data_IF_871292931359
#
_entry.id   IF_871292931359
#
_cell.length_a   1.000
_cell.length_b   1.000
_cell.length_c   1.000
_cell.angle_alpha   90.00
_cell.angle_beta   90.00
_cell.angle_gamma   90.00
#
_symmetry.space_group_name_H-M   'P 1'
#
loop_
_entity.id
_entity.type
_entity.pdbx_description
1 polymer ?
#
# COMPACT_ATOMS: atom_id res chain seq x y z
N UNK A 1 3.34 -23.47 -2.15
CA UNK A 1 3.05 -22.44 -1.93
C UNK A 1 2.14 -21.62 -3.36
N UNK A 2 2.10 -20.93 -3.23
CA UNK A 2 0.65 -20.17 -4.02
C UNK A 2 1.67 -19.04 -4.85
N UNK A 3 1.63 -19.27 -6.29
CA UNK A 3 2.51 -18.51 -7.26
C UNK A 3 1.92 -17.04 -7.51
N UNK A 4 2.65 -16.19 -7.26
CA UNK A 4 2.04 -14.34 -7.55
C UNK A 4 3.16 -13.77 -8.26
N UNK A 5 2.69 -13.41 -9.85
CA UNK A 5 3.44 -12.32 -10.97
C UNK A 5 3.81 -11.30 -10.10
N UNK A 6 5.54 -11.30 -9.95
CA UNK A 6 5.91 -9.95 -9.31
C UNK A 6 6.23 -8.60 -10.59
N UNK A 7 5.56 -7.89 -10.36
CA UNK A 7 6.28 -6.65 -10.92
C UNK A 7 6.59 -5.42 -10.42
N UNK A 8 8.18 -4.64 -10.86
CA UNK A 8 8.77 -3.31 -10.92
C UNK A 8 8.21 -2.53 -11.73
N UNK A 9 6.66 -1.39 -11.40
CA UNK A 9 6.74 -0.70 -12.33
C UNK A 9 7.44 0.50 -12.20
N UNK A 10 8.32 0.47 -11.83
CA UNK A 10 9.02 1.91 -11.53
C UNK A 10 8.71 3.00 -11.03
N UNK A 11 9.14 4.36 -11.28
CA UNK A 11 7.92 5.58 -11.42
C UNK A 11 6.88 5.57 -12.32
N UNK A 12 6.06 5.64 -12.07
CA UNK A 12 4.55 5.74 -12.72
C UNK A 12 3.29 6.56 -12.64
N UNK A 13 2.86 7.23 -13.10
CA UNK A 13 1.73 7.85 -12.85
C UNK A 13 0.81 7.26 -12.56
N UNK A 14 -0.11 7.72 -11.57
CA UNK A 14 -0.76 7.19 -10.29
C UNK A 14 -2.30 6.97 -11.22
N UNK A 15 -2.35 7.50 -12.15
CA UNK A 15 -3.97 7.13 -12.51
C UNK A 15 -3.49 5.44 -13.95
N UNK A 16 -2.53 5.55 -14.18
CA UNK A 16 -2.17 4.41 -14.97
C UNK A 16 -1.50 3.09 -14.39
N UNK A 17 -1.11 3.21 -13.02
CA UNK A 17 -1.31 2.45 -11.70
C UNK A 17 -2.39 1.72 -11.38
N UNK A 18 -3.37 2.65 -11.01
CA UNK A 18 -4.47 2.28 -10.56
C UNK A 18 -5.64 1.71 -11.85
N UNK A 19 -5.74 2.05 -13.22
CA UNK A 19 -5.77 1.22 -14.29
C UNK A 19 -5.46 0.14 -14.05
N UNK A 20 -4.11 -0.38 -14.12
CA UNK A 20 -3.59 -1.11 -14.15
C UNK A 20 -4.21 -2.58 -13.16
N UNK A 21 -4.62 -1.86 -11.70
CA UNK A 21 -4.90 -2.47 -10.49
C UNK A 21 -6.26 -3.09 -11.00
N UNK A 22 -7.23 -2.00 -11.67
CA UNK A 22 -8.85 -1.74 -11.61
C UNK A 22 -8.74 -3.02 -13.16
N UNK A 23 -7.84 -3.07 -14.25
CA UNK A 23 -7.90 -4.35 -14.86
C UNK A 23 -7.83 -6.06 -14.42
N UNK A 24 -6.69 -5.69 -13.57
CA UNK A 24 -6.22 -6.87 -12.86
C UNK A 24 -7.16 -7.81 -12.00
N UNK A 25 -7.72 -6.82 -11.20
CA UNK A 25 -8.77 -6.77 -10.22
C UNK A 25 -10.43 -8.02 -10.78
N UNK A 26 -10.46 -7.01 -11.87
CA UNK A 26 -11.80 -6.97 -12.45
C UNK A 26 -11.61 -8.47 -13.28
N UNK A 27 -10.63 -8.74 -14.15
CA UNK A 27 -10.15 -10.01 -14.36
C UNK A 27 -10.55 -11.23 -13.57
N UNK A 28 -10.13 -10.82 -13.01
CA UNK A 28 -9.97 -12.17 -11.72
C UNK A 28 -11.22 -12.17 -10.83
N UNK A 29 -12.30 -10.91 -10.34
CA UNK A 29 -13.44 -11.26 -10.12
C UNK A 29 -14.17 -11.59 -11.52
N UNK A 30 -14.51 -11.67 -12.81
CA UNK A 30 -15.07 -12.10 -13.58
C UNK A 30 -14.70 -13.54 -13.78
N UNK A 31 -13.74 -13.87 -13.14
CA UNK A 31 -13.12 -15.48 -13.78
C UNK A 31 -14.30 -16.07 -12.49
N UNK A 32 -14.03 -15.73 -11.58
CA UNK A 32 -15.21 -16.12 -9.95
C UNK A 32 -16.08 -16.25 -10.75
N UNK A 33 -16.72 -14.69 -10.69
CA UNK A 33 -18.69 -14.71 -11.27
C UNK A 33 -18.41 -15.87 -12.68
N UNK A 34 -17.54 -16.27 -13.70
CA UNK A 34 -18.16 -17.05 -14.67
C UNK A 34 -17.52 -18.70 -13.80
N UNK A 35 -16.54 -18.72 -12.90
CA UNK A 35 -16.62 -20.40 -12.58
C UNK A 35 -17.89 -20.51 -11.45
N UNK A 36 -18.77 -19.79 -11.34
CA UNK A 36 -19.95 -20.18 -10.24
C UNK A 36 -20.93 -21.17 -11.00
N UNK A 37 -21.22 -20.84 -12.65
CA UNK A 37 -21.72 -20.87 -13.28
C UNK A 37 -21.30 -22.23 -14.49
N UNK A 38 -19.80 -22.58 -13.82
CA UNK A 38 -19.13 -23.38 -14.77
C UNK A 38 -19.17 -24.79 -14.11
N UNK A 39 -18.77 -26.21 -14.97
CA UNK A 39 -18.75 -27.21 -14.00
C UNK A 39 -17.45 -27.41 -13.81
N UNK A 40 -16.76 -28.11 -12.87
CA UNK A 40 -15.43 -28.05 -12.00
C UNK A 40 -14.44 -27.46 -13.24
N UNK A 41 -14.69 -28.96 -14.21
CA UNK A 41 -13.49 -29.26 -15.02
C UNK A 41 -13.43 -27.82 -16.36
N UNK A 42 -14.13 -26.64 -16.42
CA UNK A 42 -14.24 -26.03 -16.93
C UNK A 42 -13.64 -24.70 -16.20
N UNK A 43 -13.63 -24.35 -14.94
CA UNK A 43 -13.11 -23.46 -14.47
C UNK A 43 -11.87 -22.79 -14.68
N UNK A 44 -12.08 -21.71 -14.61
CA UNK A 44 -10.55 -20.67 -14.93
C UNK A 44 -9.94 -20.26 -13.91
N UNK A 45 -8.67 -20.59 -13.71
CA UNK A 45 -7.75 -20.02 -12.52
C UNK A 45 -7.41 -17.82 -12.30
N UNK A 46 -7.79 -17.78 -11.37
CA UNK A 46 -7.31 -16.25 -11.21
C UNK A 46 -5.88 -16.47 -10.79
N UNK A 47 -5.38 -15.46 -11.02
CA UNK A 47 -4.09 -14.55 -10.80
C UNK A 47 -3.51 -14.12 -10.32
N UNK A 48 -3.40 -14.19 -9.18
CA UNK A 48 -2.30 -13.13 -8.14
C UNK A 48 -1.00 -12.44 -8.76
N UNK A 49 -1.10 -10.63 -8.23
CA UNK A 49 -0.13 -9.87 -8.33
C UNK A 49 0.46 -9.40 -7.69
N UNK A 50 1.94 -8.90 -7.56
CA UNK A 50 2.34 -8.12 -6.87
C UNK A 50 2.75 -6.93 -7.52
N UNK A 51 2.75 -5.60 -7.42
CA UNK A 51 3.55 -4.72 -7.95
C UNK A 51 3.77 -3.57 -6.93
N UNK A 52 4.71 -3.34 -7.19
CA UNK A 52 5.67 -2.48 -6.81
C UNK A 52 5.89 -1.25 -7.50
N UNK A 53 5.63 0.20 -7.15
CA UNK A 53 5.93 1.42 -7.83
C UNK A 53 6.48 2.39 -6.77
N UNK A 54 6.77 3.61 -7.30
CA UNK A 54 6.63 4.92 -7.04
C UNK A 54 5.66 5.69 -7.79
N UNK A 55 5.19 6.90 -7.39
CA UNK A 55 4.43 7.71 -7.75
C UNK A 55 5.22 9.15 -7.86
N UNK A 56 5.05 9.68 -9.15
CA UNK A 56 4.57 11.22 -9.04
C UNK A 56 4.03 11.82 -8.08
N UNK A 57 4.22 13.19 -7.34
CA UNK A 57 3.44 14.11 -5.88
C UNK A 57 2.22 13.56 -6.17
N UNK A 58 0.97 13.02 -5.59
CA UNK A 58 -0.69 12.64 -5.62
C UNK A 58 -0.66 12.55 -4.23
N UNK A 59 -1.75 13.49 -4.37
CA UNK A 59 -2.60 13.20 -3.06
C UNK A 59 -3.76 12.55 -3.39
N UNK A 60 -3.81 11.38 -2.49
CA UNK A 60 -5.63 9.88 -2.76
C UNK A 60 -6.18 10.22 -1.57
N UNK A 61 -7.85 10.74 -1.73
CA UNK A 61 -8.61 10.63 -0.95
C UNK A 61 -9.48 9.56 -1.14
N UNK A 62 -9.21 8.57 0.03
CA UNK A 62 -9.89 7.13 0.37
C UNK A 62 -11.92 7.56 0.34
N UNK A 63 -12.26 6.38 0.68
CA UNK A 63 -13.68 6.47 0.69
C UNK A 63 -14.58 7.12 2.13
N UNK A 64 -13.22 6.99 3.11
CA UNK A 64 -13.78 7.33 4.46
C UNK A 64 -13.40 9.13 4.78
N UNK A 65 -12.52 9.66 3.91
CA UNK A 65 -11.88 11.23 3.80
C UNK A 65 -12.93 12.16 3.48
N UNK A 66 -12.41 13.42 4.26
CA UNK A 66 -13.47 14.50 4.05
C UNK A 66 -12.58 15.27 2.62
N UNK A 67 -13.25 16.00 1.73
CA UNK A 67 -12.07 17.15 0.94
C UNK A 67 -11.67 18.10 1.76
N UNK A 68 -12.11 18.39 2.93
CA UNK A 68 -10.81 19.62 3.81
C UNK A 68 -10.03 19.10 4.05
N UNK A 69 -9.76 17.71 4.27
CA UNK A 69 -8.32 17.62 4.65
C UNK A 69 -7.55 17.71 3.72
N UNK A 70 -7.58 17.77 2.59
CA UNK A 70 -7.12 18.33 1.57
C UNK A 70 -6.93 19.84 1.67
N UNK A 71 -5.95 20.01 2.34
CA UNK A 71 -5.39 21.96 2.50
C UNK A 71 -4.79 22.96 1.37
N UNK A 72 -4.88 22.27 0.06
CA UNK A 72 -4.40 23.05 -0.86
C UNK A 72 -5.61 23.10 -2.22
N UNK A 73 -6.01 24.45 -3.13
CA UNK A 73 -6.71 24.31 -3.64
C UNK A 73 -5.77 23.89 -5.20
N UNK A 74 -6.32 24.21 -6.54
CA UNK A 74 -6.10 24.05 -7.53
C UNK A 74 -4.72 24.45 -7.97
N UNK A 75 -4.81 25.93 -7.35
CA UNK A 75 -3.72 26.30 -7.65
C UNK A 75 -2.19 25.99 -6.86
N UNK A 76 -2.70 25.89 -5.74
CA UNK A 76 -1.54 25.30 -4.50
C UNK A 76 -1.06 23.69 -4.86
N UNK A 77 -2.06 22.97 -5.54
CA UNK A 77 -1.16 21.83 -6.22
C UNK A 77 -0.26 21.77 -6.99
N UNK A 78 -0.99 22.72 -8.12
CA UNK A 78 0.09 23.06 -9.45
C UNK A 78 1.18 23.28 -8.88
N UNK A 79 1.01 24.55 -7.54
CA UNK A 79 2.55 25.00 -6.93
C UNK A 79 3.38 24.16 -6.81
N UNK A 80 2.62 23.31 -5.60
CA UNK A 80 3.87 22.26 -5.25
C UNK A 80 3.76 20.78 -6.23
N UNK A 81 3.76 21.09 -7.76
CA UNK A 81 3.52 19.93 -8.67
C UNK A 81 3.32 18.43 -8.35
N UNK A 82 1.96 18.63 -7.67
CA UNK A 82 1.23 17.33 -7.60
C UNK A 82 -0.23 17.33 -7.74
N UNK A 83 -0.53 16.16 -8.46
CA UNK A 83 -1.86 15.41 -8.95
C UNK A 83 -3.07 15.77 -7.21
N UNK A 84 -4.53 15.20 -7.86
CA UNK A 84 -5.02 14.79 -6.55
C UNK A 84 -5.73 14.07 -7.44
N UNK A 85 -6.60 12.62 -6.35
CA UNK A 85 -7.58 11.54 -6.96
C UNK A 85 -8.29 11.19 -5.86
N UNK A 86 -9.83 11.37 -5.78
CA UNK A 86 -10.31 10.77 -5.17
C UNK A 86 -11.22 9.17 -5.89
N UNK A 87 -11.02 7.95 -4.92
CA UNK A 87 -10.75 6.81 -5.08
C UNK A 87 -11.51 5.69 -4.23
N UNK A 88 -11.24 4.54 -4.03
CA UNK A 88 -12.10 3.59 -3.65
C UNK A 88 -11.59 2.34 -3.16
N UNK A 89 -10.36 3.34 -2.52
CA UNK A 89 -9.70 2.45 -1.25
C UNK A 89 -10.50 2.89 0.12
N UNK A 90 -10.27 1.95 1.02
CA UNK A 90 -10.24 2.39 2.97
C UNK A 90 -9.72 3.23 2.72
N UNK A 91 -9.99 3.92 4.29
CA UNK A 91 -8.99 5.02 4.86
C UNK A 91 -9.59 6.29 4.16
N UNK A 92 -8.57 7.40 4.64
CA UNK A 92 -9.14 8.80 4.32
C UNK A 92 -8.03 8.99 3.64
N UNK A 93 -7.62 10.61 3.56
CA UNK A 93 -6.17 11.68 2.58
C UNK A 93 -5.19 10.28 2.93
N UNK A 94 -4.01 10.80 1.97
CA UNK A 94 -2.96 10.32 1.86
C UNK A 94 -1.85 11.14 0.55
N UNK A 95 -0.60 11.03 1.43
CA UNK A 95 0.54 11.64 -0.22
C UNK A 95 1.15 10.25 -0.46
N UNK A 96 1.51 10.02 -1.81
CA UNK A 96 2.65 9.66 -2.64
C UNK A 96 3.83 10.33 -3.15
N UNK A 97 4.73 10.01 -3.13
CA UNK A 97 5.99 10.64 -4.02
C UNK A 97 6.97 9.80 -4.28
N UNK A 98 8.02 10.32 -4.94
CA UNK A 98 9.57 9.88 -5.07
C UNK A 98 9.79 9.29 -4.16
N UNK A 99 10.61 8.08 -4.01
CA UNK A 99 11.08 7.67 -2.61
C UNK A 99 10.10 6.95 -1.48
N UNK A 100 8.77 6.86 -2.30
CA UNK A 100 8.02 6.16 -1.21
C UNK A 100 7.81 5.05 -2.28
N UNK A 101 8.18 3.95 -1.57
CA UNK A 101 7.78 2.30 -1.76
C UNK A 101 6.43 1.95 -2.05
N UNK A 102 5.60 1.44 -3.02
CA UNK A 102 4.34 1.42 -2.98
C UNK A 102 3.86 0.34 -3.51
N UNK A 103 3.62 -0.76 -2.72
CA UNK A 103 2.91 -1.70 -3.01
C UNK A 103 1.24 -1.86 -3.04
N UNK A 104 1.05 -3.36 -4.55
CA UNK A 104 -0.28 -3.27 -4.91
C UNK A 104 -0.62 -4.89 -4.68
N UNK A 105 -0.77 -5.61 -3.90
CA UNK A 105 -0.92 -6.72 -4.19
C UNK A 105 -2.39 -7.27 -3.75
N UNK A 106 -2.49 -7.61 -5.55
CA UNK A 106 -3.97 -7.95 -6.08
C UNK A 106 -4.32 -9.18 -5.71
N UNK A 107 -4.69 -9.89 -4.76
CA UNK A 107 -4.57 -11.30 -3.93
C UNK A 107 -5.75 -11.98 -4.74
N UNK A 108 -6.27 -13.28 -5.04
CA UNK A 108 -7.12 -13.77 -4.81
C UNK A 108 -7.32 -14.39 -3.48
N UNK A 109 -7.82 -13.85 -2.23
CA UNK A 109 -7.50 -14.52 -0.99
C UNK A 109 -8.15 -16.18 -0.79
N UNK A 110 -9.21 -16.05 -1.69
CA UNK A 110 -9.50 -17.46 -1.54
C UNK A 110 -8.60 -19.04 -1.58
N UNK A 111 -7.32 -18.41 -2.07
CA UNK A 111 -6.13 -19.32 -2.31
C UNK A 111 -5.13 -18.83 -1.45
N UNK A 112 -5.59 -18.39 -0.52
CA UNK A 112 -4.62 -17.87 0.79
C UNK A 112 -5.32 -18.08 2.03
N UNK A 113 -6.66 -17.32 2.36
CA UNK A 113 -7.56 -17.50 3.64
C UNK A 113 -8.52 -16.18 3.47
N UNK A 114 -9.60 -16.74 4.02
CA UNK A 114 -10.46 -15.76 3.68
C UNK A 114 -10.67 -14.92 4.68
N UNK A 115 -9.65 -13.39 4.82
CA UNK A 115 -10.22 -12.67 6.10
C UNK A 115 -8.94 -11.47 5.91
N UNK A 116 -10.20 -10.43 5.41
CA UNK A 116 -9.31 -9.02 5.75
C UNK A 116 -8.66 -8.42 6.42
N UNK A 117 -9.05 -9.35 7.80
CA UNK A 117 -8.28 -8.49 9.12
C UNK A 117 -6.79 -9.27 8.77
N UNK A 118 -6.96 -10.35 8.76
CA UNK A 118 -5.51 -11.48 8.67
C UNK A 118 -4.43 -11.06 7.37
N UNK A 119 -5.20 -10.56 6.20
CA UNK A 119 -4.30 -9.63 5.36
C UNK A 119 -3.98 -8.36 5.61
N UNK A 120 -4.68 -7.79 6.26
CA UNK A 120 -3.88 -6.35 6.79
C UNK A 120 -2.98 -6.46 7.80
N UNK A 121 -2.84 -7.10 9.02
CA UNK A 121 -1.77 -7.67 9.93
C UNK A 121 -0.63 -8.37 9.25
N UNK A 122 -0.91 -9.13 7.90
CA UNK A 122 -0.11 -9.66 7.33
C UNK A 122 1.21 -8.93 6.60
N UNK A 123 0.26 -7.54 5.98
CA UNK A 123 0.78 -6.40 4.94
C UNK A 123 1.54 -5.97 6.45
N UNK A 124 0.95 -5.18 7.46
CA UNK A 124 2.28 -4.46 8.41
C UNK A 124 2.89 -5.35 8.44
N UNK A 125 2.90 -7.01 9.26
CA UNK A 125 3.97 -7.97 9.38
C UNK A 125 4.78 -7.85 8.61
N UNK A 126 4.84 -7.83 7.35
CA UNK A 126 5.78 -8.15 6.33
C UNK A 126 7.06 -6.57 6.52
N UNK A 127 5.93 -5.07 6.64
CA UNK A 127 6.48 -4.11 6.86
C UNK A 127 7.41 -3.89 7.85
N UNK A 128 6.56 -4.28 9.18
CA UNK A 128 7.51 -4.64 10.57
C UNK A 128 9.18 -5.16 10.53
N UNK A 129 8.74 -6.40 10.06
CA UNK A 129 10.05 -7.18 9.65
C UNK A 129 11.05 -6.88 8.80
N UNK A 130 10.84 -6.21 7.79
CA UNK A 130 11.57 -5.35 6.87
C UNK A 130 12.31 -4.13 7.37
N UNK A 131 11.40 -3.39 8.39
CA UNK A 131 11.71 -2.56 8.78
C UNK A 131 13.05 -2.82 9.85
N UNK A 132 12.77 -3.73 11.04
CA UNK A 132 13.96 -4.32 11.86
C UNK A 132 15.34 -5.05 11.25
N UNK A 133 15.08 -5.73 9.38
CA UNK A 133 16.30 -5.66 9.06
C UNK A 133 17.02 -4.63 9.12
N UNK A 134 16.39 -3.01 8.90
CA UNK A 134 17.05 -2.04 8.68
C UNK A 134 17.47 -1.48 10.16
N UNK A 135 17.34 -2.08 11.48
CA UNK A 135 17.49 -1.55 12.54
C UNK A 135 16.73 -0.77 13.29
N UNK A 136 15.16 -0.60 12.72
CA UNK A 136 14.54 0.07 12.98
C UNK A 136 13.26 -0.63 13.93
N UNK A 137 13.10 -0.42 14.80
CA UNK A 137 12.07 -1.01 15.94
C UNK A 137 10.58 -0.18 15.23
N UNK A 138 9.47 -0.76 15.06
CA UNK A 138 8.47 -0.40 14.91
C UNK A 138 6.87 -1.31 14.72
N UNK A 139 6.08 -1.01 14.67
CA UNK A 139 4.77 -2.40 15.55
C UNK A 139 3.51 -1.68 15.18
N UNK A 140 2.62 -1.99 15.35
CA UNK A 140 1.13 -1.67 15.26
C UNK A 140 0.61 -0.50 16.28
N UNK A 141 -0.43 0.34 16.11
CA UNK A 141 -0.74 1.36 16.62
C UNK A 141 -1.78 1.06 17.18
N UNK A 142 -2.50 1.09 18.08
CA UNK A 142 -3.83 0.48 18.57
C UNK A 142 -5.06 1.72 18.15
N UNK A 143 -6.30 0.79 17.30
CA UNK A 143 -6.84 2.04 16.59
C UNK A 143 -6.45 2.22 15.16
N UNK A 144 -5.44 2.02 14.70
CA UNK A 144 -5.15 2.64 13.38
C UNK A 144 -4.46 1.53 12.34
N UNK A 145 -4.64 1.95 11.34
CA UNK A 145 -4.17 0.63 10.65
C UNK A 145 -2.70 1.39 9.92
N UNK A 146 -1.50 0.36 9.84
CA UNK A 146 -0.23 0.95 9.26
C UNK A 146 0.63 0.10 10.31
N UNK A 147 2.01 0.97 9.97
CA UNK A 147 2.77 0.74 10.55
C UNK A 147 3.69 1.63 11.68
N UNK A 148 3.66 2.07 12.78
CA UNK A 148 4.05 2.84 13.06
C UNK A 148 5.36 2.91 14.03
N UNK A 149 6.21 3.89 14.72
CA UNK A 149 7.41 4.09 15.62
C UNK A 149 6.56 4.15 17.02
N UNK A 150 7.55 4.03 17.96
CA UNK A 150 7.36 4.54 19.26
C UNK A 150 5.40 4.37 19.35
N UNK A 151 5.25 3.26 19.05
CA UNK A 151 3.85 2.84 19.44
C UNK A 151 3.87 2.91 21.22
N UNK A 152 4.18 2.45 21.87
CA UNK A 152 3.89 2.81 23.43
C UNK A 152 3.61 4.13 23.65
N UNK A 153 4.05 5.32 23.35
CA UNK A 153 4.39 6.77 23.50
C UNK A 153 3.34 7.45 22.55
N UNK A 154 2.25 7.86 22.83
CA UNK A 154 1.18 8.93 22.00
C UNK A 154 2.10 9.89 21.18
N UNK A 155 2.39 10.96 22.41
CA UNK A 155 3.12 12.50 21.62
C UNK A 155 4.36 11.87 21.06
N UNK A 156 5.00 10.86 20.60
CA UNK A 156 6.30 10.11 19.73
C UNK A 156 5.56 9.83 18.72
N UNK A 157 4.51 8.70 18.44
CA UNK A 157 3.65 7.96 17.84
C UNK A 157 3.79 8.41 16.39
N UNK A 158 4.89 7.93 15.55
CA UNK A 158 4.51 8.48 14.06
C UNK A 158 4.55 7.76 12.97
N UNK A 159 3.74 7.46 11.99
CA UNK A 159 3.55 6.59 10.87
C UNK A 159 4.80 6.64 9.88
N UNK A 160 5.22 5.42 9.92
CA UNK A 160 6.12 4.85 8.91
C UNK A 160 5.46 4.07 7.11
N UNK A 161 4.37 3.76 7.71
CA UNK A 161 3.69 3.10 6.32
C UNK A 161 2.68 3.26 6.89
N UNK A 162 1.53 3.68 5.57
CA UNK A 162 0.02 3.88 5.28
C UNK A 162 -0.06 2.59 4.51
N UNK A 163 -1.42 2.25 5.41
CA UNK A 163 -2.19 1.20 4.28
C UNK A 163 -3.38 1.36 3.81
N UNK A 164 -3.84 0.92 3.08
CA UNK A 164 -5.82 1.43 2.77
C UNK A 164 -6.12 0.61 1.24
N UNK A 165 -6.48 -0.77 1.89
CA UNK A 165 -7.17 -1.85 0.69
C UNK A 165 -8.48 -1.42 0.29
N UNK A 166 -8.90 -2.67 -0.88
CA UNK A 166 -10.16 -2.67 -1.23
C UNK A 166 -10.53 -4.44 -1.42
N UNK A 167 -11.46 -4.98 -1.43
CA UNK A 167 -11.43 -6.41 -0.98
C UNK A 167 -13.11 -6.52 -2.05
N UNK A 168 -13.29 -7.35 -3.21
CA UNK A 168 -14.08 -7.50 -3.76
C UNK A 168 -14.57 -8.88 -4.36
N UNK A 169 -15.08 -10.10 -3.69
CA UNK A 169 -14.98 -11.43 -3.99
C UNK A 169 -14.09 -11.76 -3.44
N UNK A 170 -13.36 -11.38 -2.58
CA UNK A 170 -11.96 -11.65 -2.11
C UNK A 170 -10.99 -11.49 -2.93
N UNK A 171 -10.69 -10.68 -4.24
CA UNK A 171 -10.20 -10.09 -4.84
C UNK A 171 -9.60 -8.52 -3.89
N UNK A 172 -8.40 -8.30 -4.05
CA UNK A 172 -7.84 -7.49 -3.71
C UNK A 172 -7.09 -6.38 -4.49
N UNK A 173 -7.43 -5.40 -3.43
CA UNK A 173 -6.79 -3.93 -4.75
C UNK A 173 -6.38 -2.55 -3.74
N UNK A 174 -5.56 -2.07 -3.84
CA UNK A 174 -4.07 -0.99 -3.75
C UNK A 174 -3.42 -1.74 -2.50
N UNK A 175 -3.42 -1.58 -1.32
CA UNK A 175 -2.12 -1.69 -0.49
C UNK A 175 -1.68 -1.27 0.32
N UNK A 176 -0.28 -0.37 0.51
CA UNK A 176 0.36 -0.22 1.47
C UNK A 176 1.68 1.01 0.99
N UNK A 177 2.03 2.18 1.49
CA UNK A 177 2.92 2.94 0.90
C UNK A 177 4.02 3.29 1.96
N UNK A 178 5.21 2.67 1.86
CA UNK A 178 6.00 3.10 3.35
C UNK A 178 6.61 4.13 2.56
N UNK A 179 6.94 4.83 3.29
CA UNK A 179 8.08 5.82 3.75
C UNK A 179 9.84 5.38 3.45
N UNK A 180 10.15 5.54 2.55
CA UNK A 180 11.81 5.26 2.75
C UNK A 180 12.77 6.52 2.76
N UNK A 181 12.53 6.73 1.32
CA UNK A 181 13.25 8.58 0.93
C UNK A 181 12.37 9.71 0.61
N UNK A 182 11.49 9.11 1.57
CA UNK A 182 10.31 10.13 1.25
C UNK A 182 10.19 11.79 1.29
N UNK A 183 10.16 12.73 0.78
CA UNK A 183 10.25 13.81 1.09
C UNK A 183 8.54 14.17 2.41
N UNK A 184 8.48 14.24 3.26
CA UNK A 184 7.81 14.02 4.50
C UNK A 184 7.07 15.86 4.10
N UNK A 185 7.80 16.88 3.55
CA UNK A 185 6.87 18.14 3.68
C UNK A 185 5.75 17.86 3.23
N UNK A 186 5.29 17.22 2.19
CA UNK A 186 3.96 17.36 1.01
C UNK A 186 3.02 16.82 2.65
N UNK A 187 3.25 16.14 3.15
CA UNK A 187 2.38 15.68 4.51
C UNK A 187 1.92 16.83 5.28
N UNK A 188 2.32 18.09 5.13
CA UNK A 188 2.13 19.47 5.55
C UNK A 188 0.84 20.04 5.18
N UNK A 189 0.43 19.54 3.87
CA UNK A 189 -0.54 19.66 3.12
C UNK A 189 -1.57 18.94 2.90
N UNK A 190 -2.16 18.05 4.15
CA UNK A 190 -3.21 17.48 4.23
C UNK A 190 -3.29 16.84 5.71
N UNK A 191 -4.45 16.79 5.98
CA UNK A 191 -5.22 16.08 7.85
C UNK A 191 -5.24 14.85 7.36
N UNK A 192 -4.00 14.27 7.79
CA UNK A 192 -4.71 12.72 7.74
C UNK A 192 -5.33 11.79 8.44
N UNK A 193 -6.63 11.61 8.11
CA UNK A 193 -7.53 10.68 9.73
C UNK A 193 -8.49 11.72 9.97
N UNK A 194 -8.20 13.12 9.80
CA UNK A 194 -9.15 14.18 10.85
C UNK A 194 -7.81 14.13 12.20
N UNK A 195 -6.68 13.48 12.04
CA UNK A 195 -6.08 14.01 13.53
C UNK A 195 -4.82 14.85 12.87
N UNK A 196 -5.01 15.85 13.48
CA UNK A 196 -4.01 17.31 14.01
C UNK A 196 -2.24 16.61 14.43
N UNK A 197 -2.63 15.50 15.74
CA UNK A 197 -1.67 15.50 16.44
C UNK A 197 -0.56 14.26 16.49
N UNK A 198 -1.22 13.53 14.78
CA UNK A 198 0.02 12.12 14.66
C UNK A 198 1.07 12.89 13.47
N UNK A 199 2.27 12.06 13.49
CA UNK A 199 3.61 12.41 13.08
C UNK A 199 3.48 11.13 11.31
N UNK A 200 4.31 11.84 10.50
CA UNK A 200 5.04 11.03 9.54
C UNK A 200 6.53 10.71 9.43
N UNK A 201 6.88 9.65 9.35
CA UNK A 201 8.24 9.70 9.68
C UNK A 201 8.62 8.57 8.07
N UNK A 202 10.16 8.11 7.94
CA UNK A 202 10.54 7.46 6.75
C UNK A 202 11.95 6.83 7.25
N UNK A 203 12.19 5.76 6.59
CA UNK A 203 13.40 5.27 6.69
C UNK A 203 14.81 6.32 6.57
N UNK A 204 15.20 6.68 6.12
CA UNK A 204 15.87 8.12 5.55
C UNK A 204 16.06 8.96 6.77
N UNK A 205 14.73 9.40 7.34
CA UNK A 205 14.35 10.32 8.40
C UNK A 205 15.34 9.33 9.84
N UNK A 206 14.68 8.48 10.05
CA UNK A 206 15.24 7.28 10.97
C UNK A 206 16.80 7.27 10.92
N UNK A 207 16.82 7.30 9.94
CA UNK A 207 18.51 6.31 9.79
C UNK A 207 19.27 7.57 9.75
N UNK A 208 18.97 8.65 9.69
CA UNK A 208 20.06 9.91 9.28
C UNK A 208 20.62 10.00 7.86
N UNK A 209 20.08 9.21 6.78
CA UNK A 209 20.52 8.77 5.16
C UNK A 209 19.49 8.05 5.07
N UNK A 210 19.84 8.17 3.41
CA UNK A 210 19.05 7.67 2.36
C UNK A 210 19.18 6.09 2.56
N UNK A 211 18.43 5.44 1.74
CA UNK A 211 18.30 3.93 2.05
C UNK A 211 18.65 3.75 0.17
N UNK A 212 19.38 2.75 0.26
CA UNK A 212 18.66 1.63 -1.23
C UNK A 212 17.65 1.02 -1.53
N UNK A 213 16.14 1.64 -2.23
CA UNK A 213 15.03 1.22 -2.73
C UNK A 213 14.97 -0.76 -2.77
N UNK A 214 16.07 -0.58 -3.69
CA UNK A 214 16.11 -2.01 -4.01
C UNK A 214 16.39 -3.41 -2.94
N UNK A 215 17.08 -2.21 -1.87
CA UNK A 215 17.47 -3.50 -0.56
C UNK A 215 16.15 -3.49 -0.12
N UNK A 216 15.20 -2.69 0.07
CA UNK A 216 13.80 -2.43 0.63
C UNK A 216 13.36 -3.20 0.10
N UNK A 217 13.08 -3.28 -1.19
CA UNK A 217 11.87 -4.09 -1.85
C UNK A 217 12.24 -5.10 -1.87
N UNK A 218 13.89 -5.59 -2.16
CA UNK A 218 13.97 -7.43 -1.69
C UNK A 218 13.62 -8.02 -0.34
N UNK A 219 13.94 -7.19 0.86
CA UNK A 219 13.16 -7.32 2.07
C UNK A 219 12.22 -7.48 2.01
N UNK A 220 11.06 -6.88 1.77
CA UNK A 220 9.62 -6.56 1.34
C UNK A 220 8.97 -7.80 0.97
N UNK A 221 9.60 -8.24 -0.48
CA UNK A 221 9.36 -9.37 -0.97
C UNK A 221 9.55 -11.00 -0.78
N UNK A 222 10.59 -11.00 -0.06
CA UNK A 222 11.41 -12.05 0.93
C UNK A 222 10.15 -12.19 2.10
N UNK A 223 9.48 -10.74 3.20
CA UNK A 223 8.87 -11.42 3.60
C UNK A 223 7.13 -11.65 3.12
N UNK A 224 6.79 -10.74 2.50
CA UNK A 224 5.95 -11.37 1.40
C UNK A 224 5.52 -12.82 1.37
N UNK A 225 6.68 -13.55 0.61
CA UNK A 225 6.63 -14.91 0.21
C UNK A 225 6.70 -15.74 1.89
N UNK A 226 7.48 -15.38 2.61
CA UNK A 226 7.04 -15.84 4.03
C UNK A 226 5.85 -15.90 4.82
N UNK A 227 5.26 -14.52 4.46
CA UNK A 227 3.86 -14.94 4.94
C UNK A 227 3.07 -15.20 4.44
N UNK A 228 2.55 -15.07 3.07
CA UNK A 228 1.40 -15.73 2.55
C UNK A 228 1.89 -16.63 1.88
N UNK A 229 2.87 -17.38 2.35
CA UNK A 229 3.31 -18.89 1.60
C UNK A 229 3.49 -19.14 0.29
N UNK A 230 3.86 -18.18 -0.28
CA UNK A 230 3.99 -17.79 -1.57
C UNK A 230 5.10 -17.46 -2.75
N UNK A 231 5.28 -18.24 -3.75
CA UNK A 231 6.57 -17.83 -4.64
C UNK A 231 5.94 -16.82 -5.70
N UNK A 232 7.30 -15.58 -5.33
CA UNK A 232 6.98 -14.53 -6.55
C UNK A 232 7.91 -14.91 -7.97
N UNK A 233 6.91 -14.64 -8.88
CA UNK A 233 7.53 -14.85 -10.73
C UNK A 233 7.42 -13.68 -10.97
N UNK A 234 8.63 -13.22 -11.33
CA UNK A 234 8.94 -12.44 -12.40
C UNK A 234 7.91 -11.97 -13.64
N UNK A 235 7.24 -11.21 -14.12
CA UNK A 235 6.31 -10.97 -15.08
C UNK A 235 6.34 -9.94 -15.77
#
# INVERSE_FOLDING_TARGET
>A
MQKVLYKNLGLIDYKKAWELQERFSNESVQIKIGNRKSPEASQKETVSRLLFCEHPNVFTLGKSGSFDNLLLDEEGLKTVDATFYKINRGGDITYHGPGQIVGYPILDLDKFFTDIHKYLRFLEEMVIRTLSEFGIESGRYSGYTGVWLDVENPLKARKICAMGVRCSRWITMHGFALNANTDLSYFKNIIPCGIDDKQVTSIEKELGQKVDLNKVKKSLKKHFCELFEAELVDA
#
